data_IF_005095309740
#
_entry.id   IF_005095309740
#
_cell.length_a   1.000
_cell.length_b   1.000
_cell.length_c   1.000
_cell.angle_alpha   90.00
_cell.angle_beta   90.00
_cell.angle_gamma   90.00
#
_symmetry.space_group_name_H-M   'P 1'
#
loop_
_entity.id
_entity.type
_entity.pdbx_description
1 polymer ?
#
# COMPACT_ATOMS: atom_id res chain seq x y z
N UNK A 1 -25.02 1.20 -24.79
CA UNK A 1 -24.51 0.69 -25.33
C UNK A 1 -24.10 -0.07 -25.12
N UNK A 2 -24.58 -1.71 -25.59
CA UNK A 2 -24.49 -3.26 -25.48
C UNK A 2 -23.33 -3.29 -25.48
N UNK A 3 -22.19 -3.36 -24.55
CA UNK A 3 -21.05 -3.92 -24.23
C UNK A 3 -20.83 -4.98 -23.94
N UNK A 4 -22.17 -6.12 -23.77
CA UNK A 4 -21.73 -7.07 -23.78
C UNK A 4 -21.94 -8.60 -24.70
N UNK A 5 -22.98 -7.65 -25.37
CA UNK A 5 -24.15 -8.95 -26.87
C UNK A 5 -22.80 -8.09 -27.55
N UNK A 6 -22.40 -7.13 -27.98
CA UNK A 6 -21.80 -6.50 -29.32
C UNK A 6 -20.15 -6.25 -29.11
N UNK A 7 -19.45 -6.58 -29.75
CA UNK A 7 -17.80 -6.43 -29.60
C UNK A 7 -18.04 -4.60 -29.42
N UNK A 8 -16.85 -4.78 -28.37
CA UNK A 8 -16.49 -3.21 -27.90
C UNK A 8 -15.34 -2.66 -28.78
N UNK A 9 -16.00 -1.33 -29.16
CA UNK A 9 -15.41 -0.34 -30.57
C UNK A 9 -15.01 0.87 -29.34
N UNK A 10 -13.51 1.46 -29.93
CA UNK A 10 -13.48 2.33 -29.13
C UNK A 10 -12.51 3.07 -30.57
N UNK A 11 -12.02 4.58 -29.68
CA UNK A 11 -11.66 5.54 -30.68
C UNK A 11 -9.86 5.12 -30.76
N UNK A 12 -9.55 4.65 -31.67
CA UNK A 12 -8.11 4.70 -31.83
C UNK A 12 -7.14 5.49 -31.46
N UNK A 13 -7.95 6.59 -32.05
CA UNK A 13 -6.61 8.32 -31.65
C UNK A 13 -6.70 8.12 -30.12
N UNK A 14 -7.63 7.71 -29.41
CA UNK A 14 -7.40 8.11 -27.94
C UNK A 14 -6.70 7.09 -27.14
N UNK A 15 -7.22 5.74 -27.65
CA UNK A 15 -6.62 4.23 -26.91
C UNK A 15 -5.55 3.70 -27.98
N UNK A 16 -4.76 3.67 -27.69
CA UNK A 16 -3.39 3.38 -28.94
C UNK A 16 -3.98 1.75 -28.88
N UNK A 17 -4.26 1.16 -28.17
CA UNK A 17 -5.10 -0.22 -28.31
C UNK A 17 -5.66 -1.22 -26.84
N UNK A 18 -6.14 -2.30 -27.49
CA UNK A 18 -6.98 -2.81 -26.70
C UNK A 18 -6.32 -3.41 -25.41
N UNK A 19 -5.00 -3.71 -25.44
CA UNK A 19 -4.48 -3.94 -23.62
C UNK A 19 -4.34 -2.21 -23.13
N UNK A 20 -4.46 -1.06 -23.52
CA UNK A 20 -4.47 0.12 -23.09
C UNK A 20 -6.12 -0.02 -22.17
N UNK A 21 -7.05 0.29 -23.02
CA UNK A 21 -8.49 -0.07 -22.62
C UNK A 21 -8.46 -1.23 -21.52
N UNK A 22 -7.85 -2.19 -21.80
CA UNK A 22 -8.16 -2.97 -20.48
C UNK A 22 -7.52 -2.98 -19.04
N UNK A 23 -6.35 -2.16 -19.25
CA UNK A 23 -5.49 -1.59 -18.15
C UNK A 23 -6.59 -0.16 -17.55
N UNK A 24 -6.83 0.85 -18.47
CA UNK A 24 -7.70 1.69 -18.22
C UNK A 24 -9.03 1.33 -17.24
N UNK A 25 -9.70 0.46 -17.71
CA UNK A 25 -10.94 -0.48 -17.00
C UNK A 25 -10.63 -0.64 -16.31
N UNK A 26 -9.60 -1.39 -15.88
CA UNK A 26 -9.49 -2.64 -14.67
C UNK A 26 -9.15 -1.42 -13.61
N UNK A 27 -7.94 -0.45 -13.82
CA UNK A 27 -7.98 0.83 -12.95
C UNK A 27 -8.43 1.39 -12.52
N UNK A 28 -9.72 1.83 -13.68
CA UNK A 28 -11.22 2.40 -13.10
C UNK A 28 -12.08 1.60 -12.50
N UNK A 29 -12.14 0.10 -12.35
CA UNK A 29 -12.91 -1.14 -11.99
C UNK A 29 -12.48 -1.12 -10.42
N UNK A 30 -10.93 -0.59 -9.50
CA UNK A 30 -10.53 -0.76 -8.44
C UNK A 30 -10.63 0.65 -8.35
N UNK A 31 -10.96 1.53 -8.77
CA UNK A 31 -11.07 3.56 -8.24
C UNK A 31 -12.33 2.82 -7.91
N UNK A 32 -13.50 2.51 -8.56
CA UNK A 32 -14.98 1.93 -8.24
C UNK A 32 -14.75 1.18 -6.67
N UNK A 33 -14.46 0.58 -6.95
CA UNK A 33 -14.29 -0.45 -5.70
C UNK A 33 -13.57 -0.36 -4.56
N UNK A 34 -12.57 0.18 -4.33
CA UNK A 34 -11.46 0.83 -2.78
C UNK A 34 -11.59 2.15 -3.08
N UNK A 35 -11.46 2.95 -4.11
CA UNK A 35 -11.54 4.59 -3.82
C UNK A 35 -12.73 4.78 -3.72
N UNK A 36 -14.16 4.17 -3.34
CA UNK A 36 -15.23 4.77 -3.46
C UNK A 36 -15.99 5.46 -4.31
N UNK A 37 -15.18 5.57 -5.80
CA UNK A 37 -15.68 6.59 -6.67
C UNK A 37 -16.48 6.48 -7.45
N UNK A 38 -18.06 6.97 -7.63
CA UNK A 38 -19.14 7.18 -8.46
C UNK A 38 -19.08 7.05 -9.83
N UNK A 39 -19.17 6.02 -10.52
CA UNK A 39 -19.80 6.05 -12.12
C UNK A 39 -20.07 7.35 -12.37
N UNK A 40 -19.16 7.76 -13.82
CA UNK A 40 -19.24 9.19 -13.99
C UNK A 40 -19.69 9.30 -15.12
N UNK A 41 -20.31 7.95 -15.69
CA UNK A 41 -21.37 7.92 -16.83
C UNK A 41 -22.86 7.29 -16.83
N UNK A 42 -24.01 7.98 -16.50
CA UNK A 42 -25.05 7.04 -16.21
C UNK A 42 -25.42 5.80 -17.24
N UNK A 43 -25.37 4.89 -16.47
CA UNK A 43 -25.18 3.74 -17.40
C UNK A 43 -26.37 2.37 -16.69
N UNK A 44 -27.32 1.55 -17.21
CA UNK A 44 -27.40 0.47 -17.23
C UNK A 44 -27.21 -0.70 -16.33
N UNK A 45 -25.56 -0.38 -16.68
CA UNK A 45 -25.23 -1.69 -16.24
C UNK A 45 -24.82 -2.25 -14.68
N UNK A 46 -25.08 -2.94 -13.91
CA UNK A 46 -24.67 -2.99 -12.44
C UNK A 46 -22.99 -3.69 -12.33
N UNK A 47 -22.38 -4.35 -13.33
CA UNK A 47 -21.27 -5.04 -12.92
C UNK A 47 -20.05 -3.92 -13.30
N UNK A 48 -19.50 -3.36 -12.12
CA UNK A 48 -18.50 -2.82 -12.31
C UNK A 48 -17.42 -2.67 -13.15
N UNK A 49 -17.12 -3.89 -13.83
CA UNK A 49 -16.10 -4.15 -14.77
C UNK A 49 -16.86 -3.83 -15.85
N UNK A 50 -17.95 -3.93 -16.24
CA UNK A 50 -18.64 -3.15 -17.83
C UNK A 50 -18.70 -2.00 -18.06
N UNK A 51 -19.08 -1.32 -16.38
CA UNK A 51 -19.17 -0.13 -15.92
C UNK A 51 -18.22 1.16 -16.91
N UNK A 52 -16.80 0.73 -16.05
CA UNK A 52 -15.94 0.75 -16.31
C UNK A 52 -15.29 1.04 -17.61
N UNK A 53 -15.28 -0.28 -18.33
CA UNK A 53 -15.46 -0.45 -20.02
C UNK A 53 -16.41 0.43 -20.67
N UNK A 54 -17.44 1.09 -20.95
CA UNK A 54 -17.89 1.88 -20.82
C UNK A 54 -18.05 3.11 -20.79
N UNK A 55 -17.49 3.59 -19.94
CA UNK A 55 -16.96 4.76 -19.22
C UNK A 55 -15.43 4.96 -20.13
N UNK A 56 -14.77 4.00 -20.22
CA UNK A 56 -13.19 4.17 -21.09
C UNK A 56 -13.79 4.69 -22.64
N UNK A 57 -14.24 3.76 -23.23
CA UNK A 57 -14.93 3.92 -24.77
C UNK A 57 -15.64 5.22 -24.50
N UNK A 58 -16.50 5.64 -23.56
CA UNK A 58 -16.89 7.11 -23.89
C UNK A 58 -16.20 8.09 -23.82
N UNK A 59 -14.70 7.74 -23.23
CA UNK A 59 -13.74 8.98 -23.34
C UNK A 59 -13.86 9.93 -22.12
N UNK A 60 -14.97 9.25 -21.38
CA UNK A 60 -15.05 9.89 -19.84
C UNK A 60 -13.88 10.12 -18.93
N UNK A 61 -12.80 9.56 -18.61
CA UNK A 61 -11.63 9.25 -17.70
C UNK A 61 -10.93 9.61 -18.62
N UNK A 62 -9.96 10.23 -17.76
CA UNK A 62 -8.37 10.84 -18.15
C UNK A 62 -7.20 9.78 -17.67
N UNK A 63 -6.87 9.81 -18.28
CA UNK A 63 -5.56 9.09 -18.42
C UNK A 63 -4.11 9.60 -18.51
N UNK A 64 -2.89 9.31 -17.55
CA UNK A 64 -1.89 9.91 -18.38
C UNK A 64 -0.80 8.25 -18.94
N UNK A 65 -0.10 8.92 -19.21
CA UNK A 65 0.58 7.83 -20.47
C UNK A 65 2.23 8.30 -20.82
N UNK A 66 3.18 7.48 -20.50
CA UNK A 66 4.43 7.53 -20.81
C UNK A 66 5.33 7.89 -19.24
N UNK A 67 6.00 8.93 -19.57
CA UNK A 67 7.19 9.39 -17.91
C UNK A 67 6.31 9.67 -17.45
N UNK A 68 5.08 10.35 -17.44
CA UNK A 68 4.22 10.39 -16.40
C UNK A 68 3.64 10.13 -15.71
N UNK A 69 2.95 8.75 -16.50
CA UNK A 69 2.60 7.65 -15.86
C UNK A 69 3.58 6.76 -14.98
N UNK A 70 4.73 7.13 -15.18
CA UNK A 70 5.88 6.21 -14.07
C UNK A 70 5.89 7.43 -13.02
N UNK A 71 6.34 8.40 -13.07
CA UNK A 71 6.37 9.73 -12.11
C UNK A 71 4.87 9.30 -10.91
N UNK A 72 3.55 9.45 -11.52
CA UNK A 72 2.47 9.40 -11.13
C UNK A 72 2.79 8.15 -9.60
N UNK A 73 2.84 7.16 -11.01
CA UNK A 73 2.92 5.69 -9.75
C UNK A 73 3.81 5.55 -8.57
N UNK A 74 4.94 6.60 -9.07
CA UNK A 74 6.37 6.22 -7.56
C UNK A 74 5.66 7.31 -6.64
N UNK A 75 4.97 8.74 -7.14
CA UNK A 75 4.06 9.32 -6.00
C UNK A 75 3.17 8.75 -4.95
N UNK A 76 2.36 8.16 -6.28
CA UNK A 76 1.22 7.29 -5.54
C UNK A 76 2.17 6.29 -4.20
N UNK A 77 3.10 5.33 -4.78
CA UNK A 77 3.68 4.56 -3.65
C UNK A 77 4.13 5.33 -2.38
N UNK A 78 4.65 6.42 -2.56
CA UNK A 78 5.44 7.02 -1.48
C UNK A 78 4.08 7.65 -0.61
N UNK A 79 3.12 7.85 -1.07
CA UNK A 79 1.54 8.18 0.07
C UNK A 79 1.53 6.81 0.41
N UNK A 80 1.33 5.77 -0.08
CA UNK A 80 0.74 4.67 0.66
C UNK A 80 1.92 4.18 1.78
N UNK A 81 3.39 4.42 1.43
CA UNK A 81 4.52 4.39 2.13
C UNK A 81 4.09 4.88 3.70
N UNK A 82 3.81 6.39 3.18
CA UNK A 82 4.11 7.24 4.14
C UNK A 82 2.58 7.25 5.29
N UNK A 83 1.60 6.79 4.67
CA UNK A 83 0.24 6.14 5.31
C UNK A 83 0.79 5.02 6.09
N UNK A 84 1.53 3.92 5.73
CA UNK A 84 1.57 2.94 6.74
C UNK A 84 2.69 2.86 7.62
N UNK A 85 3.55 4.22 7.38
CA UNK A 85 4.21 4.45 8.79
C UNK A 85 3.55 5.47 9.81
N UNK A 86 2.58 5.90 9.35
CA UNK A 86 2.17 6.67 10.65
C UNK A 86 0.25 5.77 10.82
N UNK A 87 -0.05 4.60 10.56
CA UNK A 87 -0.84 3.64 11.07
C UNK A 87 0.17 2.32 12.19
N UNK A 88 1.48 2.39 11.92
CA UNK A 88 2.02 1.68 12.22
C UNK A 88 2.85 2.55 13.79
N UNK A 89 2.77 3.70 13.19
CA UNK A 89 3.41 4.98 14.64
C UNK A 89 2.22 4.86 15.52
N UNK A 90 0.67 5.03 15.26
CA UNK A 90 -0.16 4.93 15.78
C UNK A 90 -0.60 3.64 16.71
N UNK A 91 -0.22 2.28 16.03
CA UNK A 91 -0.33 1.21 16.85
C UNK A 91 0.09 1.31 17.73
N UNK A 92 1.99 1.44 17.63
CA UNK A 92 3.23 1.56 18.74
C UNK A 92 2.79 2.40 19.98
N UNK A 93 2.03 3.66 19.22
CA UNK A 93 1.64 4.40 20.33
C UNK A 93 0.16 4.21 21.20
N UNK A 94 -0.75 2.77 21.05
CA UNK A 94 -1.47 2.86 21.26
C UNK A 94 -1.26 1.38 22.41
N UNK A 95 -0.32 0.62 22.08
CA UNK A 95 0.61 -0.26 22.86
C UNK A 95 1.38 0.20 24.13
N UNK A 96 1.31 0.22 25.37
CA UNK A 96 1.52 0.82 26.80
C UNK A 96 2.97 0.46 26.12
N UNK A 97 3.28 2.05 26.11
CA UNK A 97 5.07 1.72 26.03
C UNK A 97 5.66 1.75 27.13
N UNK A 98 5.37 1.60 28.73
CA UNK A 98 5.61 2.10 29.86
C UNK A 98 5.55 1.01 30.18
N UNK A 99 4.87 0.15 30.05
CA UNK A 99 5.11 -1.54 30.15
C UNK A 99 6.64 -2.28 29.29
N UNK A 100 6.52 -2.08 27.99
CA UNK A 100 8.18 -2.55 27.30
C UNK A 100 8.97 -1.73 28.04
N UNK A 101 9.19 -0.06 28.35
CA UNK A 101 10.01 0.35 28.90
C UNK A 101 10.77 -0.12 30.05
N UNK A 102 9.83 -0.81 31.19
CA UNK A 102 10.01 -1.20 32.30
C UNK A 102 10.90 -2.91 32.14
N UNK A 103 10.15 -3.37 31.55
CA UNK A 103 11.13 -4.58 30.89
C UNK A 103 12.11 -4.67 30.19
N UNK A 104 12.13 -3.94 29.33
CA UNK A 104 13.86 -3.46 28.76
C UNK A 104 14.42 -3.17 29.63
N UNK A 105 14.07 -2.28 30.61
CA UNK A 105 14.98 -1.81 32.05
C UNK A 105 15.52 -2.84 33.26
N UNK A 106 14.79 -3.99 33.15
CA UNK A 106 15.05 -4.73 34.05
C UNK A 106 16.22 -5.66 33.02
N UNK A 107 15.96 -6.18 31.67
CA UNK A 107 16.77 -7.08 30.82
C UNK A 107 18.15 -6.04 31.03
N UNK A 108 18.10 -5.06 30.99
CA UNK A 108 19.81 -3.83 30.57
C UNK A 108 20.51 -4.35 31.96
N UNK A 109 19.74 -4.29 33.43
CA UNK A 109 20.53 -4.23 34.75
C UNK A 109 20.65 -5.52 34.85
N UNK A 110 19.70 -6.43 34.10
CA UNK A 110 19.96 -8.10 34.41
C UNK A 110 21.47 -8.28 33.90
N UNK A 111 21.57 -7.91 32.47
CA UNK A 111 22.63 -8.27 31.71
C UNK A 111 24.47 -7.34 32.33
N UNK A 112 23.92 -6.43 32.95
CA UNK A 112 24.61 -5.43 33.51
C UNK A 112 25.31 -6.46 34.65
N UNK A 113 24.48 -6.70 35.71
CA UNK A 113 24.88 -8.28 36.68
C UNK A 113 25.51 -8.89 36.63
N UNK A 114 25.12 -9.87 35.27
CA UNK A 114 25.97 -10.94 34.92
C UNK A 114 26.80 -10.13 34.02
N UNK A 115 27.87 -9.07 33.64
CA UNK A 115 28.90 -8.97 33.25
C UNK A 115 29.66 -8.94 34.74
N UNK A 116 28.92 -7.62 35.33
CA UNK A 116 29.84 -7.49 36.64
C UNK A 116 30.04 -8.93 37.68
N UNK A 117 29.77 -9.71 37.38
CA UNK A 117 29.29 -11.50 38.40
C UNK A 117 30.63 -12.39 37.51
N UNK A 118 30.73 -11.94 36.20
CA UNK A 118 31.41 -12.71 35.41
C UNK A 118 33.11 -12.66 35.24
N UNK A 119 33.76 -11.74 36.33
CA UNK A 119 35.11 -11.46 35.97
C UNK A 119 35.36 -12.45 37.14
N UNK A 120 36.10 -13.54 37.13
CA UNK A 120 36.74 -14.57 37.95
C UNK A 120 37.94 -14.26 38.37
N UNK A 121 38.17 -13.59 39.93
CA UNK A 121 39.02 -13.24 40.66
C UNK A 121 40.15 -14.13 40.97
N UNK A 122 40.77 -14.04 40.01
CA UNK A 122 42.45 -15.11 40.91
C UNK A 122 42.48 -14.51 42.27
N UNK A 123 42.50 -15.96 43.52
CA UNK A 123 43.02 -15.87 44.86
C UNK A 123 43.30 -17.03 45.26
N UNK A 124 44.63 -17.84 44.28
CA UNK A 124 44.85 -19.26 44.94
C UNK A 124 46.21 -18.81 45.97
N UNK A 125 46.14 -18.57 47.05
CA UNK A 125 47.20 -18.76 48.01
C UNK A 125 47.83 -19.72 48.61
N UNK A 126 49.10 -19.95 47.96
CA UNK A 126 50.01 -21.03 48.50
C UNK A 126 50.01 -21.48 50.45
N UNK A 127 49.22 -22.42 51.11
CA UNK A 127 49.42 -23.04 51.59
C UNK A 127 51.46 -23.52 52.57
N UNK A 128 51.79 -23.28 53.08
CA UNK A 128 52.64 -23.58 53.75
C UNK A 128 52.82 -25.00 54.66
#
# INVERSE_FOLDING_TARGET
MDIISLPVEYDSNKIDGRFRLVNIAALRAKDIIFGGSKPRVPTKSKKITTIAIEEAVKGALEFITGEEALKAREEAKKIDFHRLIEEKKREVETEDLSELEKDLKIYIHEKETVEESGKPNEAFEPEE
#
